data_IF_081775398216
#
_entry.id   IF_081775398216
#
_cell.length_a   1.000
_cell.length_b   1.000
_cell.length_c   1.000
_cell.angle_alpha   90.00
_cell.angle_beta   90.00
_cell.angle_gamma   90.00
#
_symmetry.space_group_name_H-M   'P 1'
#
loop_
_entity.id
_entity.type
_entity.pdbx_description
1 polymer ?
#
# COMPACT_ATOMS: atom_id res chain seq x y z
N UNK A 1 33.19 -62.14 43.20
CA UNK A 1 32.91 -62.02 41.67
C UNK A 1 31.40 -61.38 41.30
N UNK A 2 31.84 -59.96 41.68
CA UNK A 2 30.99 -59.11 41.62
C UNK A 2 30.67 -58.48 40.14
N UNK A 3 29.34 -58.77 39.47
CA UNK A 3 28.96 -57.99 37.89
C UNK A 3 28.55 -57.12 38.09
N UNK A 4 28.98 -56.03 37.68
CA UNK A 4 28.15 -54.23 37.65
C UNK A 4 27.72 -54.50 36.80
N UNK A 5 26.23 -53.98 36.32
CA UNK A 5 25.40 -53.66 35.25
C UNK A 5 25.34 -51.97 35.01
N UNK A 6 25.60 -51.55 34.25
CA UNK A 6 25.78 -50.60 33.95
C UNK A 6 24.71 -50.19 32.71
N UNK A 7 23.39 -49.34 33.50
CA UNK A 7 22.44 -48.88 32.55
C UNK A 7 22.69 -47.76 31.57
N UNK A 8 22.67 -47.92 30.69
CA UNK A 8 22.62 -47.21 30.03
C UNK A 8 21.13 -46.44 29.19
N UNK A 9 20.97 -44.71 29.76
CA UNK A 9 19.80 -43.98 29.64
C UNK A 9 20.18 -43.84 28.77
N UNK A 10 19.27 -43.84 27.37
CA UNK A 10 19.25 -43.51 26.31
C UNK A 10 18.61 -42.19 26.29
N UNK A 11 18.77 -40.55 26.37
CA UNK A 11 17.92 -39.81 26.37
C UNK A 11 17.51 -39.37 25.22
N UNK A 12 16.54 -39.57 24.55
CA UNK A 12 15.74 -38.97 23.38
C UNK A 12 15.46 -37.69 23.60
N UNK A 13 16.63 -36.82 23.06
CA UNK A 13 15.96 -35.43 22.75
C UNK A 13 15.11 -35.22 21.36
N UNK A 14 13.68 -35.07 21.46
CA UNK A 14 12.81 -34.91 20.85
C UNK A 14 13.35 -33.27 19.89
N UNK A 15 13.43 -33.38 18.88
CA UNK A 15 13.88 -31.94 17.94
C UNK A 15 12.40 -32.05 17.26
N UNK A 16 11.69 -30.93 18.38
CA UNK A 16 10.31 -30.27 17.57
C UNK A 16 10.98 -29.74 16.26
N UNK A 17 10.77 -29.76 14.62
CA UNK A 17 11.19 -29.03 13.56
C UNK A 17 9.83 -27.94 13.60
N UNK A 18 10.70 -26.72 14.08
CA UNK A 18 10.03 -25.55 13.96
C UNK A 18 9.19 -25.36 12.67
N UNK A 19 7.89 -25.53 12.42
CA UNK A 19 7.10 -25.26 11.17
C UNK A 19 7.71 -23.98 10.99
N UNK A 20 8.31 -23.09 10.17
CA UNK A 20 8.83 -21.58 9.86
C UNK A 20 7.54 -21.61 8.83
N UNK A 21 6.81 -20.94 9.03
CA UNK A 21 5.70 -20.20 8.04
C UNK A 21 6.46 -18.75 7.65
N UNK A 22 7.34 -19.21 5.98
CA UNK A 22 7.66 -18.74 5.57
C UNK A 22 6.41 -17.75 4.66
N UNK A 23 6.40 -16.53 5.03
CA UNK A 23 5.24 -15.94 4.81
C UNK A 23 5.55 -15.82 3.24
N UNK A 24 4.52 -16.42 2.23
CA UNK A 24 4.42 -16.69 0.54
C UNK A 24 4.65 -14.87 0.23
N UNK A 25 5.58 -14.46 0.14
CA UNK A 25 5.45 -13.08 -0.42
C UNK A 25 5.07 -13.40 -1.99
N UNK A 26 3.82 -12.77 -1.97
CA UNK A 26 3.54 -12.93 -3.89
C UNK A 26 4.41 -12.56 -4.18
N UNK A 27 4.01 -13.48 -6.15
CA UNK A 27 5.22 -12.71 -6.67
C UNK A 27 4.82 -11.71 -7.27
N UNK A 28 5.61 -11.02 -8.18
CA UNK A 28 5.79 -9.82 -8.92
C UNK A 28 4.90 -10.01 -9.97
N UNK A 29 4.10 -9.34 -10.82
CA UNK A 29 3.60 -9.80 -11.90
C UNK A 29 4.29 -8.64 -12.90
N UNK A 30 4.52 -8.88 -14.33
CA UNK A 30 4.91 -8.31 -15.51
C UNK A 30 4.47 -6.98 -15.65
N UNK A 31 4.28 -6.44 -16.05
CA UNK A 31 3.86 -4.36 -16.38
C UNK A 31 2.88 -5.15 -17.38
N UNK A 32 2.81 -5.79 -18.39
CA UNK A 32 1.76 -6.43 -19.32
C UNK A 32 0.77 -6.48 -18.33
N UNK A 33 1.38 -8.13 -17.44
CA UNK A 33 -0.17 -8.78 -16.68
C UNK A 33 -0.51 -7.65 -15.94
N UNK A 34 0.14 -7.30 -15.10
CA UNK A 34 -0.73 -5.47 -14.44
C UNK A 34 -2.03 -5.00 -15.13
N UNK A 35 -2.00 -4.86 -16.38
CA UNK A 35 -2.64 -3.97 -17.26
C UNK A 35 -3.78 -5.01 -17.11
N UNK A 36 -4.50 -5.62 -16.41
CA UNK A 36 -5.40 -6.60 -16.85
C UNK A 36 -6.02 -6.78 -15.19
N UNK A 37 -5.42 -5.86 -14.23
CA UNK A 37 -5.23 -6.34 -12.72
C UNK A 37 -5.68 -4.47 -12.17
N UNK A 38 -6.74 -3.53 -12.65
CA UNK A 38 -7.06 -2.61 -12.41
C UNK A 38 -7.50 -3.06 -10.83
N UNK A 39 -7.28 -1.37 -10.06
CA UNK A 39 -7.73 -1.76 -9.18
C UNK A 39 -7.18 -2.29 -7.82
N UNK A 40 -6.62 -3.33 -7.96
CA UNK A 40 -5.56 -4.19 -7.03
C UNK A 40 -4.39 -3.34 -6.85
N UNK A 41 -4.59 -3.82 -5.53
CA UNK A 41 -3.32 -3.58 -4.89
C UNK A 41 -1.81 -4.88 -5.13
N UNK A 42 -1.14 -4.74 -5.94
CA UNK A 42 -0.12 -5.50 -6.31
C UNK A 42 1.33 -5.48 -6.41
N UNK A 43 2.09 -6.30 -6.72
CA UNK A 43 3.36 -5.80 -7.08
C UNK A 43 4.04 -5.79 -7.99
N UNK A 44 4.24 -5.04 -9.03
CA UNK A 44 4.73 -4.96 -10.30
C UNK A 44 6.41 -5.29 -10.43
N UNK A 45 7.22 -6.06 -11.33
CA UNK A 45 8.28 -5.93 -12.11
C UNK A 45 8.22 -5.38 -13.04
N UNK A 46 9.19 -4.42 -13.24
CA UNK A 46 9.82 -3.80 -14.28
C UNK A 46 10.55 -3.31 -15.09
N UNK A 47 11.10 -3.43 -16.33
CA UNK A 47 12.55 -2.47 -16.61
C UNK A 47 12.10 -1.42 -16.89
N UNK A 48 13.02 0.04 -16.01
CA UNK A 48 12.64 1.19 -16.56
C UNK A 48 13.73 1.76 -17.79
N UNK A 49 13.31 2.09 -18.69
CA UNK A 49 14.19 2.48 -19.93
C UNK A 49 14.32 3.70 -20.01
N UNK A 50 13.43 4.59 -19.32
CA UNK A 50 13.64 6.40 -19.04
C UNK A 50 13.02 6.58 -18.28
N UNK A 51 13.61 7.71 -17.32
CA UNK A 51 12.61 8.67 -16.55
C UNK A 51 12.88 9.79 -16.97
N UNK A 52 11.33 10.32 -17.43
CA UNK A 52 10.97 11.56 -17.99
C UNK A 52 10.18 12.43 -17.26
N UNK A 53 10.69 13.86 -17.09
CA UNK A 53 9.91 15.12 -15.97
C UNK A 53 9.41 15.94 -17.04
N UNK A 54 7.86 16.37 -16.18
CA UNK A 54 7.38 17.60 -17.15
C UNK A 54 7.83 18.40 -16.65
N UNK A 55 7.68 19.69 -17.45
CA UNK A 55 7.77 20.99 -16.67
C UNK A 55 6.78 21.30 -15.73
N UNK A 56 5.64 20.74 -15.33
CA UNK A 56 4.50 20.58 -14.06
C UNK A 56 5.46 19.98 -12.80
N UNK A 57 6.68 19.20 -13.36
CA UNK A 57 7.57 18.18 -11.92
C UNK A 57 6.83 17.20 -12.09
N UNK A 58 5.86 16.88 -12.65
CA UNK A 58 5.12 15.04 -12.76
C UNK A 58 6.78 14.04 -13.51
N UNK A 59 6.41 13.14 -12.85
CA UNK A 59 7.47 12.31 -13.54
C UNK A 59 7.11 11.10 -14.08
N UNK A 60 7.45 10.48 -15.76
CA UNK A 60 7.33 8.85 -16.11
C UNK A 60 8.37 8.18 -15.44
N UNK A 61 8.05 7.08 -15.29
CA UNK A 61 9.18 6.50 -15.03
C UNK A 61 8.63 5.02 -16.44
N UNK A 62 9.39 5.30 -17.81
CA UNK A 62 9.00 4.23 -18.98
C UNK A 62 9.34 2.99 -18.69
N UNK A 63 8.30 2.36 -19.15
CA UNK A 63 8.41 0.63 -18.76
C UNK A 63 8.39 -0.09 -19.79
N UNK A 64 8.12 0.87 -20.70
CA UNK A 64 7.93 0.18 -22.11
C UNK A 64 9.04 0.33 -22.87
N UNK A 65 9.74 -0.88 -24.14
CA UNK A 65 10.88 -0.43 -25.25
C UNK A 65 10.75 0.77 -25.59
N UNK A 66 12.16 1.38 -25.95
CA UNK A 66 12.22 2.38 -26.51
C UNK A 66 12.01 1.89 -28.23
N UNK A 67 11.58 0.74 -28.87
CA UNK A 67 11.04 1.13 -29.79
C UNK A 67 9.55 0.81 -29.83
N UNK A 68 8.86 0.72 -28.91
CA UNK A 68 7.60 0.42 -28.84
C UNK A 68 6.92 1.91 -28.83
N UNK A 69 5.66 2.21 -29.84
CA UNK A 69 5.10 3.43 -29.86
C UNK A 69 4.32 4.05 -29.13
N UNK A 70 4.16 4.91 -28.62
CA UNK A 70 3.73 5.10 -27.29
C UNK A 70 2.15 4.71 -27.11
N UNK A 71 1.23 4.60 -28.06
CA UNK A 71 -0.17 4.18 -28.08
C UNK A 71 0.01 2.55 -27.59
N UNK A 72 1.10 2.05 -27.99
CA UNK A 72 1.15 0.22 -27.94
C UNK A 72 1.36 0.66 -25.81
N UNK A 73 2.33 1.34 -25.39
CA UNK A 73 2.96 1.13 -24.50
C UNK A 73 1.48 1.32 -23.40
N UNK A 74 1.17 0.28 -22.94
CA UNK A 74 0.10 -0.20 -22.08
C UNK A 74 -0.08 -0.14 -20.59
N UNK A 75 1.06 0.32 -20.09
CA UNK A 75 1.53 0.60 -18.38
C UNK A 75 2.08 1.75 -18.48
N UNK A 76 2.01 2.63 -17.23
CA UNK A 76 2.71 3.38 -17.32
C UNK A 76 2.97 3.56 -15.08
N UNK A 77 4.37 4.64 -14.99
CA UNK A 77 4.31 4.26 -13.60
C UNK A 77 4.91 6.16 -13.41
N UNK A 78 4.20 7.14 -12.45
CA UNK A 78 3.91 7.96 -12.58
C UNK A 78 3.96 8.86 -11.06
N UNK A 79 4.95 9.64 -10.85
CA UNK A 79 5.19 10.15 -9.44
C UNK A 79 4.90 11.49 -10.07
N UNK A 80 3.44 12.10 -8.82
CA UNK A 80 2.80 13.56 -9.08
C UNK A 80 4.03 14.44 -8.06
N UNK A 81 4.20 15.65 -8.59
CA UNK A 81 4.88 16.84 -7.66
C UNK A 81 5.13 16.84 -6.54
N UNK A 82 4.14 16.38 -5.89
CA UNK A 82 3.36 16.50 -4.54
C UNK A 82 4.08 15.34 -3.59
N UNK A 83 4.63 14.56 -4.13
CA UNK A 83 5.46 13.04 -4.00
C UNK A 83 6.88 13.29 -3.94
N UNK A 84 7.10 14.29 -4.88
CA UNK A 84 8.96 14.26 -4.91
C UNK A 84 9.65 13.75 -4.29
N UNK A 85 9.44 14.66 -2.97
CA UNK A 85 10.36 14.29 -1.43
C UNK A 85 10.34 13.13 -1.35
N UNK A 86 9.22 12.57 -0.82
CA UNK A 86 9.00 11.85 -0.15
C UNK A 86 9.52 10.12 -1.33
N UNK A 87 9.47 10.28 -2.69
CA UNK A 87 9.88 9.23 -3.51
C UNK A 87 11.27 9.32 -3.84
N UNK A 88 11.87 11.01 -3.82
CA UNK A 88 13.23 11.18 -4.01
C UNK A 88 13.43 11.16 -5.51
N UNK A 89 14.87 11.18 -5.53
CA UNK A 89 15.38 10.80 -7.17
C UNK A 89 15.44 9.92 -7.60
N UNK A 90 14.43 9.78 -8.87
CA UNK A 90 14.25 8.52 -9.88
C UNK A 90 15.12 8.39 -11.07
N UNK A 91 16.02 9.45 -11.18
CA UNK A 91 17.09 8.91 -12.56
C UNK A 91 18.09 7.69 -12.26
N UNK A 92 18.09 7.57 -10.44
CA UNK A 92 18.90 6.37 -10.67
C UNK A 92 18.57 5.09 -11.04
N UNK A 93 17.15 5.20 -11.21
CA UNK A 93 16.20 3.85 -11.71
C UNK A 93 16.41 3.58 -13.38
N UNK A 94 16.96 4.49 -13.70
CA UNK A 94 17.06 4.26 -15.46
C UNK A 94 18.09 3.23 -15.77
N UNK A 95 17.47 2.67 -16.73
CA UNK A 95 18.22 1.34 -17.00
C UNK A 95 18.22 0.34 -15.87
N UNK A 96 17.46 -0.07 -14.96
CA UNK A 96 17.18 -0.60 -13.77
C UNK A 96 16.16 -1.90 -13.42
N UNK A 97 16.26 -2.86 -13.20
CA UNK A 97 14.80 -3.94 -13.44
C UNK A 97 14.53 -3.45 -11.49
N UNK A 98 13.52 -2.94 -11.38
CA UNK A 98 12.39 -2.90 -10.15
C UNK A 98 11.58 -3.44 -10.20
N UNK A 99 10.99 -3.49 -8.80
CA UNK A 99 9.69 -3.85 -8.11
C UNK A 99 8.94 -2.94 -7.37
N UNK A 100 8.01 -2.35 -7.81
CA UNK A 100 7.28 -1.28 -7.17
C UNK A 100 5.70 -1.88 -6.56
N UNK A 101 4.99 -1.61 -5.46
CA UNK A 101 4.08 -2.14 -5.24
C UNK A 101 2.95 -1.13 -5.53
N UNK A 102 1.91 -1.41 -5.64
CA UNK A 102 1.16 -0.34 -5.77
C UNK A 102 -0.18 -0.58 -6.45
N UNK A 103 -1.43 0.64 -6.44
CA UNK A 103 -2.50 0.18 -6.91
C UNK A 103 -2.63 0.40 -8.39
N UNK A 104 -3.04 -0.65 -9.13
CA UNK A 104 -3.13 -0.37 -10.75
C UNK A 104 -4.27 0.14 -10.81
N UNK A 105 -4.66 1.49 -11.56
CA UNK A 105 -5.56 2.39 -11.67
C UNK A 105 -5.64 2.86 -13.69
N UNK A 106 -6.80 2.74 -14.11
CA UNK A 106 -6.77 3.42 -15.44
C UNK A 106 -6.09 5.00 -15.25
N UNK A 107 -5.21 5.40 -16.20
CA UNK A 107 -4.35 6.90 -16.37
C UNK A 107 -4.40 6.88 -18.07
N UNK A 108 -5.49 7.81 -18.70
CA UNK A 108 -5.22 8.26 -19.89
C UNK A 108 -5.23 7.23 -20.86
N UNK A 109 -6.11 6.54 -20.88
CA UNK A 109 -6.46 5.50 -21.23
C UNK A 109 -5.87 3.96 -21.34
N UNK A 110 -4.40 3.76 -20.46
CA UNK A 110 -3.79 2.76 -20.09
C UNK A 110 -3.60 2.49 -18.93
N UNK A 111 -3.07 1.39 -18.38
CA UNK A 111 -3.48 1.57 -16.86
C UNK A 111 -1.97 1.62 -16.21
N UNK A 112 -1.84 1.90 -14.96
CA UNK A 112 -0.58 2.30 -14.13
C UNK A 112 -0.59 2.42 -12.54
N UNK A 113 0.54 2.95 -12.14
CA UNK A 113 0.73 3.21 -11.08
C UNK A 113 1.04 4.46 -10.36
N UNK A 114 0.50 4.92 -9.37
CA UNK A 114 1.14 6.29 -8.94
C UNK A 114 1.90 5.40 -7.67
N UNK A 115 3.55 6.47 -8.09
CA UNK A 115 4.72 6.06 -7.27
C UNK A 115 4.67 7.49 -6.00
N UNK A 116 4.48 7.07 -4.80
CA UNK A 116 4.00 8.41 -4.04
C UNK A 116 4.73 8.38 -2.69
N UNK A 117 5.64 7.54 -2.86
CA UNK A 117 6.46 7.03 -1.89
C UNK A 117 7.74 6.25 -2.19
N UNK A 118 8.87 6.22 -1.63
CA UNK A 118 10.19 5.78 -1.85
C UNK A 118 10.16 4.07 -1.14
N UNK A 119 9.35 3.64 -0.04
CA UNK A 119 9.32 2.15 0.22
C UNK A 119 8.34 1.37 -0.55
N UNK A 120 7.57 1.71 -1.71
CA UNK A 120 7.09 1.21 -2.74
C UNK A 120 7.76 -0.01 -3.70
N UNK A 121 9.35 0.68 -4.09
CA UNK A 121 10.35 -0.24 -4.29
C UNK A 121 10.71 -1.40 -3.83
N UNK A 122 10.46 -0.98 -2.24
CA UNK A 122 10.70 -2.34 -1.30
C UNK A 122 9.32 -3.00 -0.71
N UNK A 123 8.07 -3.67 -1.79
CA UNK A 123 7.24 -3.92 -1.19
C UNK A 123 6.50 -3.05 -0.69
N UNK A 124 6.40 -1.67 -0.05
CA UNK A 124 6.04 -1.09 1.06
C UNK A 124 4.39 -0.68 0.39
N UNK A 125 3.78 -0.56 1.28
CA UNK A 125 2.39 0.24 0.70
C UNK A 125 2.20 1.60 -0.07
N UNK A 126 1.58 2.28 -1.32
CA UNK A 126 1.26 3.67 -1.46
C UNK A 126 1.04 4.48 -0.14
N UNK A 127 1.37 6.13 -0.14
CA UNK A 127 0.63 6.76 0.61
C UNK A 127 -0.47 6.82 0.97
N UNK A 128 -1.51 6.86 1.58
CA UNK A 128 -2.75 6.92 1.70
C UNK A 128 -3.26 8.92 1.63
N UNK A 129 -3.88 8.06 0.25
CA UNK A 129 -4.34 9.75 -0.06
C UNK A 129 -5.98 9.44 0.17
N UNK A 130 -6.92 10.27 0.91
CA UNK A 130 -8.22 10.15 1.20
C UNK A 130 -9.17 10.67 -0.14
N UNK A 131 -10.06 10.03 -0.43
CA UNK A 131 -10.59 10.15 -1.46
C UNK A 131 -11.29 11.99 -1.38
N UNK A 132 -10.77 12.32 -1.98
CA UNK A 132 -11.72 14.32 -2.07
C UNK A 132 -12.95 14.26 -2.14
N UNK A 133 -13.91 13.16 -2.85
CA UNK A 133 -15.15 13.25 -2.89
C UNK A 133 -15.65 12.90 -1.07
N UNK A 134 -15.03 12.02 -0.66
CA UNK A 134 -15.35 11.57 0.69
C UNK A 134 -14.89 12.60 1.58
N UNK A 135 -14.29 13.69 1.36
CA UNK A 135 -13.66 14.53 2.22
C UNK A 135 -14.46 16.17 1.97
N UNK A 136 -14.62 16.33 1.41
CA UNK A 136 -16.50 16.77 0.94
C UNK A 136 -17.55 16.83 1.36
N UNK A 137 -18.16 15.44 1.83
CA UNK A 137 -19.32 14.64 2.77
C UNK A 137 -18.95 15.35 4.31
N UNK A 138 -17.82 15.34 4.67
CA UNK A 138 -17.84 15.37 5.77
C UNK A 138 -17.05 17.39 6.83
N UNK A 139 -17.95 18.26 5.62
CA UNK A 139 -17.88 19.71 5.92
C UNK A 139 -18.47 19.49 7.18
N UNK A 140 -18.00 20.53 8.15
CA UNK A 140 -18.51 20.62 9.67
C UNK A 140 -19.04 21.54 9.64
N UNK A 141 -19.33 22.66 8.30
CA UNK A 141 -20.42 23.42 8.02
C UNK A 141 -21.95 23.13 7.49
N UNK A 142 -21.36 21.55 6.90
CA UNK A 142 -22.91 21.25 6.73
C UNK A 142 -23.42 20.90 7.71
N UNK A 143 -24.82 21.07 8.52
CA UNK A 143 -25.31 20.70 9.60
C UNK A 143 -25.50 19.12 9.76
N UNK A 144 -24.85 18.53 10.43
CA UNK A 144 -24.72 16.70 10.20
C UNK A 144 -26.25 16.46 10.34
N UNK A 145 -26.51 15.80 8.43
CA UNK A 145 -27.83 14.75 8.11
C UNK A 145 -27.97 14.40 9.76
N UNK A 146 -29.33 14.66 9.65
CA UNK A 146 -30.20 13.77 10.45
C UNK A 146 -30.42 12.27 10.52
N UNK A 147 -29.60 11.82 10.76
CA UNK A 147 -29.63 10.69 10.50
C UNK A 147 -30.79 9.94 11.06
N UNK A 148 -31.63 9.51 10.38
CA UNK A 148 -33.07 8.75 10.62
C UNK A 148 -33.30 7.49 10.65
N UNK A 149 -32.31 7.23 10.62
CA UNK A 149 -31.75 5.47 10.74
C UNK A 149 -33.04 5.30 12.54
N UNK A 150 -33.73 4.85 12.27
CA UNK A 150 -34.32 4.00 13.73
C UNK A 150 -33.49 3.02 14.63
N UNK A 151 -32.91 2.49 14.05
CA UNK A 151 -31.65 1.69 14.68
C UNK A 151 -30.65 1.97 15.70
N UNK A 152 -30.46 3.58 14.85
CA UNK A 152 -29.70 4.06 15.39
C UNK A 152 -29.70 4.88 16.60
N UNK A 153 -31.38 5.47 16.65
CA UNK A 153 -31.56 5.64 18.07
C UNK A 153 -32.11 4.77 19.46
N UNK A 154 -32.45 3.57 18.69
CA UNK A 154 -32.43 2.89 19.93
C UNK A 154 -31.10 2.50 20.62
N UNK A 155 -29.98 2.40 20.27
CA UNK A 155 -28.47 2.31 20.53
C UNK A 155 -27.62 3.53 21.45
N UNK A 156 -28.34 4.49 21.42
CA UNK A 156 -27.82 5.99 21.65
C UNK A 156 -28.08 6.02 23.02
N UNK A 157 -28.79 5.38 23.96
CA UNK A 157 -29.08 5.36 25.33
C UNK A 157 -28.08 4.93 26.42
N UNK A 158 -27.10 4.44 25.96
CA UNK A 158 -25.62 4.15 27.00
C UNK A 158 -24.30 4.50 26.99
N UNK A 159 -24.32 4.18 25.38
CA UNK A 159 -22.59 4.73 25.34
C UNK A 159 -22.09 5.94 24.65
N UNK A 160 -23.04 6.89 25.11
CA UNK A 160 -21.81 8.01 24.24
C UNK A 160 -20.61 7.96 24.32
N UNK A 161 -19.92 7.97 23.05
CA UNK A 161 -18.86 8.77 23.01
C UNK A 161 -19.05 9.71 23.53
N UNK A 162 -18.46 10.28 24.68
CA UNK A 162 -18.64 11.82 25.86
C UNK A 162 -17.73 12.46 24.11
N UNK A 163 -19.19 13.26 24.05
CA UNK A 163 -18.12 14.50 22.89
C UNK A 163 -17.32 15.32 23.62
N UNK A 164 -16.27 16.03 22.79
CA UNK A 164 -15.39 17.17 23.53
C UNK A 164 -16.32 18.50 23.89
N UNK A 165 -17.57 18.11 23.64
CA UNK A 165 -18.49 19.65 23.95
C UNK A 165 -18.84 19.39 25.37
N UNK A 166 -18.78 18.08 25.98
CA UNK A 166 -19.53 17.97 27.28
C UNK A 166 -18.06 17.90 28.55
N UNK A 167 -17.33 18.65 28.01
CA UNK A 167 -16.28 18.69 28.60
C UNK A 167 -16.16 20.52 29.07
N UNK A 168 -17.08 21.03 28.58
CA UNK A 168 -16.91 22.27 29.11
C UNK A 168 -17.92 22.72 30.15
N UNK A 169 -18.49 21.94 30.56
CA UNK A 169 -19.96 22.40 31.70
C UNK A 169 -18.92 21.94 33.30
N UNK A 170 -17.93 21.77 33.79
CA UNK A 170 -17.45 21.45 34.88
C UNK A 170 -17.51 22.91 35.49
N UNK A 171 -17.92 23.47 36.48
CA UNK A 171 -18.21 24.63 37.23
C UNK A 171 -16.44 24.56 37.83
N UNK A 172 -16.24 25.91 37.69
CA UNK A 172 -14.98 25.94 38.49
C UNK A 172 -15.18 26.30 39.88
N UNK A 173 -14.62 25.45 40.58
CA UNK A 173 -14.68 25.95 42.15
C UNK A 173 -13.14 26.91 42.25
#
# INVERSE_FOLDING_TARGET
MVLSRFGWVVLFAAVLPGLAFAATQKACVTADEATELLNKDICVSAHIYDVVELPDGTRFLDVCTPDTPDEHCRFTIVSLVDDRDEVGELRKYRDMDVRIRGIVRPMHGRAGMVLSHARQFYGGPPKFRPNPKLVRGFSADQGRPAVNDPNLRSQGGRRGFMNSADQETLPKK
#
